data_IF_370822628968
#
_entry.id   IF_370822628968
#
_cell.length_a   1.000
_cell.length_b   1.000
_cell.length_c   1.000
_cell.angle_alpha   90.00
_cell.angle_beta   90.00
_cell.angle_gamma   90.00
#
_symmetry.space_group_name_H-M   'P 1'
#
loop_
_entity.id
_entity.type
_entity.pdbx_description
1 polymer ?
#
# COMPACT_ATOMS: atom_id res chain seq x y z
N UNK A 1 -12.18 -53.18 -29.10
CA UNK A 1 -12.17 -52.91 -28.96
C UNK A 1 -12.65 -51.42 -28.59
N UNK A 2 -13.35 -50.84 -27.42
CA UNK A 2 -13.64 -49.51 -26.87
C UNK A 2 -12.94 -49.25 -25.66
N UNK A 3 -11.90 -49.10 -25.69
CA UNK A 3 -11.04 -48.70 -24.57
C UNK A 3 -11.51 -47.66 -23.92
N UNK A 4 -12.52 -47.19 -23.80
CA UNK A 4 -12.68 -45.40 -23.57
C UNK A 4 -14.70 -46.09 -22.56
N UNK A 5 -14.47 -46.91 -22.87
CA UNK A 5 -15.74 -47.45 -22.17
C UNK A 5 -15.75 -48.35 -20.86
N UNK A 6 -14.26 -48.51 -20.64
CA UNK A 6 -13.60 -49.32 -19.43
C UNK A 6 -12.98 -48.02 -18.20
N UNK A 7 -13.11 -46.83 -18.61
CA UNK A 7 -13.01 -45.68 -18.08
C UNK A 7 -10.96 -46.31 -17.30
N UNK A 8 -10.03 -46.09 -18.32
CA UNK A 8 -8.92 -46.36 -18.29
C UNK A 8 -7.97 -44.59 -18.46
N UNK A 9 -8.88 -43.60 -18.83
CA UNK A 9 -8.24 -42.77 -18.48
C UNK A 9 -8.91 -41.95 -17.60
N UNK A 10 -8.42 -40.54 -17.01
CA UNK A 10 -8.86 -40.20 -15.97
C UNK A 10 -9.76 -39.14 -16.15
N UNK A 11 -9.39 -38.38 -17.64
CA UNK A 11 -10.50 -36.52 -17.83
C UNK A 11 -10.84 -37.67 -19.53
N UNK A 12 -10.23 -37.22 -20.49
CA UNK A 12 -10.79 -37.03 -22.19
C UNK A 12 -9.69 -38.54 -22.17
N UNK A 13 -10.74 -39.18 -23.01
CA UNK A 13 -10.86 -40.38 -23.89
C UNK A 13 -11.07 -40.54 -25.47
N UNK A 14 -9.95 -40.71 -26.15
CA UNK A 14 -10.12 -41.18 -27.51
C UNK A 14 -9.80 -42.65 -28.03
N UNK A 15 -10.56 -43.38 -29.01
CA UNK A 15 -9.76 -44.18 -29.38
C UNK A 15 -9.57 -44.30 -30.92
N UNK A 16 -8.44 -44.88 -30.78
CA UNK A 16 -7.53 -44.73 -31.71
C UNK A 16 -7.14 -46.04 -32.91
N UNK A 17 -6.88 -46.05 -33.95
CA UNK A 17 -6.71 -47.06 -34.26
C UNK A 17 -5.17 -48.07 -34.55
N UNK A 18 -5.87 -49.39 -33.45
CA UNK A 18 -5.02 -50.32 -32.63
C UNK A 18 -4.74 -49.74 -30.85
N UNK A 19 -5.34 -48.99 -30.62
CA UNK A 19 -5.39 -48.80 -29.11
C UNK A 19 -6.20 -47.23 -28.99
N UNK A 20 -5.79 -46.50 -27.75
CA UNK A 20 -7.04 -45.46 -27.16
C UNK A 20 -5.67 -44.64 -26.69
N UNK A 21 -6.19 -43.30 -26.96
CA UNK A 21 -5.26 -42.17 -26.26
C UNK A 21 -5.76 -41.57 -25.03
N UNK A 22 -5.30 -41.36 -24.07
CA UNK A 22 -5.79 -40.21 -23.04
C UNK A 22 -5.57 -38.90 -23.21
N UNK A 23 -6.32 -37.74 -23.16
CA UNK A 23 -5.78 -36.56 -22.72
C UNK A 23 -6.71 -36.01 -22.01
N UNK A 24 -5.55 -34.71 -21.34
CA UNK A 24 -6.28 -34.20 -19.98
C UNK A 24 -6.80 -32.66 -20.70
N UNK A 25 -7.79 -31.90 -19.74
CA UNK A 25 -8.94 -31.14 -19.89
C UNK A 25 -7.53 -29.71 -19.49
N UNK A 26 -8.31 -28.38 -20.02
CA UNK A 26 -7.06 -27.72 -20.32
C UNK A 26 -6.78 -27.19 -18.80
N UNK A 27 -5.59 -26.62 -18.59
CA UNK A 27 -5.07 -26.69 -17.13
C UNK A 27 -4.27 -27.85 -16.38
N UNK A 28 -4.38 -28.80 -17.11
CA UNK A 28 -4.02 -30.17 -16.29
C UNK A 28 -3.00 -31.14 -17.65
N UNK A 29 -1.97 -31.52 -16.71
CA UNK A 29 -0.59 -32.01 -17.56
C UNK A 29 -1.44 -33.65 -17.34
N UNK A 30 -1.00 -34.18 -18.52
CA UNK A 30 -0.58 -35.86 -18.58
C UNK A 30 0.40 -37.03 -18.03
N UNK A 31 0.26 -37.20 -16.95
CA UNK A 31 1.12 -37.88 -16.04
C UNK A 31 1.82 -39.13 -16.92
N UNK A 32 3.11 -39.20 -16.54
CA UNK A 32 4.10 -40.58 -17.00
C UNK A 32 3.48 -41.75 -17.37
N UNK A 33 2.30 -41.92 -16.72
CA UNK A 33 1.57 -43.08 -16.92
C UNK A 33 0.25 -42.94 -18.28
N UNK A 34 0.63 -41.93 -18.25
CA UNK A 34 -0.18 -41.82 -20.23
C UNK A 34 -1.84 -41.45 -19.74
N UNK A 35 -1.95 -41.85 -18.71
CA UNK A 35 -3.51 -41.93 -18.14
C UNK A 35 -4.47 -41.34 -17.18
N UNK A 36 -3.46 -40.74 -16.07
CA UNK A 36 -3.94 -39.62 -15.41
C UNK A 36 -3.46 -38.37 -15.29
N UNK A 37 -4.30 -37.38 -14.92
CA UNK A 37 -4.24 -36.09 -14.97
C UNK A 37 -3.84 -35.37 -13.61
N UNK A 38 -2.74 -34.32 -13.78
CA UNK A 38 -2.15 -33.56 -12.93
C UNK A 38 -2.65 -31.94 -13.01
N UNK A 39 -3.17 -31.49 -11.93
CA UNK A 39 -3.38 -29.98 -12.12
C UNK A 39 -2.16 -29.23 -12.63
N UNK A 40 -2.22 -28.78 -13.18
CA UNK A 40 -1.00 -27.40 -13.58
C UNK A 40 -0.86 -26.42 -12.45
N UNK A 41 0.15 -25.94 -11.56
CA UNK A 41 0.09 -25.34 -10.66
C UNK A 41 0.81 -23.78 -11.33
N UNK A 42 -0.20 -23.03 -12.15
CA UNK A 42 0.35 -21.80 -12.87
C UNK A 42 1.48 -20.77 -11.57
N UNK A 43 0.89 -20.78 -10.93
CA UNK A 43 1.31 -20.07 -9.04
C UNK A 43 3.14 -20.77 -9.16
N UNK A 44 3.05 -21.76 -9.29
CA UNK A 44 4.53 -22.01 -9.34
C UNK A 44 5.41 -21.86 -10.79
N UNK A 45 4.60 -21.49 -11.84
CA UNK A 45 5.74 -21.59 -12.67
C UNK A 45 6.03 -19.71 -13.17
N UNK A 46 4.96 -19.24 -12.78
CA UNK A 46 5.43 -17.92 -13.35
C UNK A 46 5.00 -17.21 -11.70
N UNK A 47 5.82 -16.37 -11.39
CA UNK A 47 6.03 -14.87 -10.01
C UNK A 47 5.11 -13.83 -10.51
N UNK A 48 5.53 -13.76 -11.57
CA UNK A 48 4.69 -12.45 -12.17
C UNK A 48 3.29 -12.63 -13.04
N UNK A 49 2.90 -14.06 -12.16
CA UNK A 49 1.41 -14.06 -13.04
C UNK A 49 0.59 -12.93 -12.35
N UNK A 50 0.38 -12.92 -10.93
CA UNK A 50 -0.43 -11.57 -10.41
C UNK A 50 0.61 -10.82 -10.09
N UNK A 51 -0.16 -9.58 -9.63
CA UNK A 51 0.64 -8.31 -8.96
C UNK A 51 1.29 -8.89 -7.24
N UNK A 52 -0.19 -9.14 -6.98
CA UNK A 52 0.16 -9.30 -5.34
C UNK A 52 -0.08 -11.47 -5.07
N UNK A 53 -0.52 -11.76 -4.38
CA UNK A 53 -0.94 -13.21 -4.16
C UNK A 53 -1.60 -13.82 -5.56
N UNK A 54 -1.60 -15.05 -5.85
CA UNK A 54 -1.53 -16.43 -6.53
C UNK A 54 -2.42 -17.39 -5.79
N UNK A 55 -3.21 -17.89 -6.56
CA UNK A 55 -3.98 -18.69 -5.81
C UNK A 55 -4.26 -19.90 -6.75
N UNK A 56 -3.73 -21.05 -6.80
CA UNK A 56 -3.89 -22.06 -7.60
C UNK A 56 -5.15 -23.14 -7.36
N UNK A 57 -5.90 -23.39 -8.42
CA UNK A 57 -6.93 -23.96 -8.36
C UNK A 57 -7.39 -25.38 -9.72
N UNK A 58 -7.99 -26.79 -9.35
CA UNK A 58 -7.85 -27.04 -10.12
C UNK A 58 -8.59 -26.90 -11.64
N UNK A 59 -7.14 -26.68 -12.95
CA UNK A 59 -7.58 -26.01 -13.78
C UNK A 59 -7.40 -24.93 -14.75
N UNK A 60 -7.08 -24.26 -13.42
CA UNK A 60 -6.97 -22.37 -13.28
C UNK A 60 -6.20 -21.99 -12.21
N UNK A 61 -5.94 -20.72 -12.53
CA UNK A 61 -5.51 -20.02 -11.38
C UNK A 61 -6.64 -18.91 -11.31
N UNK A 62 -6.09 -18.19 -10.31
CA UNK A 62 -6.56 -16.68 -9.78
C UNK A 62 -6.03 -16.04 -8.92
N UNK A 63 -5.74 -14.21 -9.21
CA UNK A 63 -5.09 -13.68 -8.63
C UNK A 63 -5.87 -12.91 -7.33
N UNK A 64 -5.67 -12.64 -6.23
CA UNK A 64 -5.77 -12.23 -5.49
C UNK A 64 -5.48 -11.03 -4.45
N UNK A 65 -5.90 -9.57 -4.03
CA UNK A 65 -5.84 -8.41 -3.65
C UNK A 65 -5.70 -8.84 -2.06
N UNK A 66 -4.69 -7.97 -1.34
CA UNK A 66 -4.42 -8.14 -0.65
C UNK A 66 -5.36 -6.98 0.58
N UNK A 67 -5.76 -6.90 2.09
CA UNK A 67 -6.82 -6.33 2.37
C UNK A 67 -6.53 -4.50 2.15
N UNK A 68 -7.87 -4.29 1.72
CA UNK A 68 -7.65 -2.79 1.35
C UNK A 68 -7.12 -2.70 -0.28
N UNK A 69 -7.43 -3.55 -1.05
CA UNK A 69 -7.21 -3.28 -2.27
C UNK A 69 -8.13 -4.13 -2.88
N UNK A 70 -8.38 -3.84 -4.09
CA UNK A 70 -9.72 -4.44 -5.32
C UNK A 70 -8.72 -5.05 -6.48
N UNK A 71 -9.20 -6.22 -6.88
CA UNK A 71 -8.42 -7.04 -8.37
C UNK A 71 -9.32 -6.00 -9.03
N UNK A 72 -8.74 -5.53 -10.32
CA UNK A 72 -8.65 -4.82 -11.48
C UNK A 72 -8.98 -5.78 -12.98
N UNK A 73 -9.99 -5.49 -13.78
CA UNK A 73 -10.62 -6.14 -14.75
C UNK A 73 -9.47 -6.97 -15.45
N UNK A 74 -8.40 -6.66 -15.79
CA UNK A 74 -7.17 -7.70 -15.47
C UNK A 74 -7.11 -9.12 -15.22
N UNK A 75 -7.72 -8.78 -14.18
CA UNK A 75 -7.48 -10.08 -13.32
C UNK A 75 -6.39 -10.42 -11.97
N UNK A 76 -5.39 -9.36 -12.47
CA UNK A 76 -3.98 -9.76 -12.22
C UNK A 76 -3.56 -8.73 -11.48
N UNK A 77 -3.93 -7.58 -11.60
CA UNK A 77 -3.47 -6.07 -10.91
C UNK A 77 -4.15 -5.34 -9.66
N UNK A 78 -3.89 -5.18 -8.69
CA UNK A 78 -4.48 -4.56 -7.79
C UNK A 78 -4.68 -3.20 -7.44
N UNK A 79 -5.67 -2.68 -7.47
CA UNK A 79 -5.83 -1.17 -7.24
C UNK A 79 -6.22 -1.13 -5.68
N UNK A 80 -5.96 0.44 -4.92
CA UNK A 80 -5.37 0.62 -3.71
C UNK A 80 -7.12 1.27 -3.68
N UNK A 81 -8.15 0.62 -2.27
CA UNK A 81 -9.27 1.26 -2.34
C UNK A 81 -9.32 2.31 -1.62
N UNK A 82 -9.56 3.68 -2.06
CA UNK A 82 -9.36 5.02 -1.08
C UNK A 82 -10.79 4.77 -0.23
N UNK A 83 -10.36 4.57 1.05
CA UNK A 83 -11.27 4.84 1.99
C UNK A 83 -12.25 6.06 2.52
N UNK A 84 -11.20 7.43 1.86
CA UNK A 84 -11.79 8.39 2.16
C UNK A 84 -12.89 9.16 0.97
N UNK A 85 -12.49 8.70 -0.01
CA UNK A 85 -13.59 8.89 -1.19
C UNK A 85 -14.48 8.04 -1.35
N UNK A 86 -14.34 6.91 -0.92
CA UNK A 86 -15.35 5.82 -0.95
C UNK A 86 -16.44 6.05 0.53
N UNK A 87 -16.21 6.94 1.25
CA UNK A 87 -16.46 7.30 2.72
C UNK A 87 -16.79 6.13 3.47
N UNK A 88 -16.10 4.81 3.31
CA UNK A 88 -16.19 3.54 3.97
C UNK A 88 -14.40 3.40 5.35
N UNK A 89 -15.08 4.70 5.93
CA UNK A 89 -14.09 5.38 7.18
C UNK A 89 -14.45 4.92 8.31
N UNK A 90 -13.92 4.99 9.15
CA UNK A 90 -14.36 4.99 10.69
C UNK A 90 -14.13 6.68 11.27
N UNK A 91 -13.78 7.39 10.18
CA UNK A 91 -13.00 9.14 11.35
C UNK A 91 -14.51 9.69 11.48
N UNK A 92 -14.18 10.34 12.68
CA UNK A 92 -15.00 11.62 13.03
C UNK A 92 -15.27 12.46 12.30
N UNK A 93 -16.42 13.47 11.84
CA UNK A 93 -16.86 14.55 11.32
C UNK A 93 -15.51 15.74 11.92
N UNK A 94 -14.90 15.64 13.19
CA UNK A 94 -13.81 16.73 13.36
C UNK A 94 -12.35 16.03 12.47
N UNK A 95 -12.42 14.52 12.05
CA UNK A 95 -11.13 14.32 11.49
C UNK A 95 -10.79 14.70 10.13
N UNK A 96 -9.86 14.41 9.72
CA UNK A 96 -9.31 14.77 8.08
C UNK A 96 -8.48 13.23 7.62
N UNK A 97 -9.60 12.67 6.56
CA UNK A 97 -9.06 11.01 6.43
C UNK A 97 -8.19 11.20 5.50
N UNK A 98 -7.12 10.14 5.74
CA UNK A 98 -5.76 10.79 4.86
C UNK A 98 -5.47 9.11 4.23
N UNK A 99 -6.34 8.49 2.45
CA UNK A 99 -5.90 7.20 2.00
C UNK A 99 -4.17 7.20 1.88
N UNK A 100 -3.70 6.28 2.41
CA UNK A 100 -2.52 5.17 2.42
C UNK A 100 -2.89 3.74 1.73
N UNK A 101 -1.44 3.82 0.85
CA UNK A 101 -1.67 2.21 0.76
C UNK A 101 -2.05 0.90 0.98
N UNK A 102 -3.08 0.80 0.82
CA UNK A 102 -3.88 -0.75 1.63
C UNK A 102 -4.97 0.10 3.28
N UNK A 103 -4.94 1.11 3.38
CA UNK A 103 -5.65 1.12 4.43
C UNK A 103 -5.62 2.94 4.57
N UNK A 104 -6.47 3.67 5.31
CA UNK A 104 -6.59 4.78 5.78
C UNK A 104 -6.29 5.35 7.41
N UNK A 105 -5.93 6.60 7.43
CA UNK A 105 -5.71 7.35 8.69
C UNK A 105 -6.77 8.38 8.91
N UNK A 106 -7.15 8.47 10.32
CA UNK A 106 -8.01 9.50 10.61
C UNK A 106 -7.06 10.42 11.65
N UNK A 107 -7.29 12.10 10.92
CA UNK A 107 -6.29 12.67 11.57
C UNK A 107 -7.02 13.70 12.54
N UNK A 108 -6.59 13.64 13.89
CA UNK A 108 -7.19 14.77 14.71
C UNK A 108 -7.30 15.82 14.07
N UNK A 109 -7.92 16.87 14.30
CA UNK A 109 -7.47 18.45 14.24
C UNK A 109 -6.27 19.39 15.11
N UNK A 110 -5.40 19.87 13.90
CA UNK A 110 -4.20 19.96 14.54
C UNK A 110 -4.46 20.87 15.78
N UNK A 111 -3.80 21.09 17.19
CA UNK A 111 -3.70 21.69 18.33
C UNK A 111 -2.41 22.09 18.74
N UNK A 112 -1.98 23.59 18.53
CA UNK A 112 -1.04 23.93 18.96
C UNK A 112 -0.95 23.65 20.87
N UNK A 113 0.60 23.35 20.83
CA UNK A 113 1.21 23.89 22.29
C UNK A 113 0.88 25.48 22.57
N UNK A 114 0.46 25.15 24.06
CA UNK A 114 0.73 26.76 24.72
C UNK A 114 2.10 26.81 24.53
N UNK A 115 2.61 27.54 24.05
CA UNK A 115 2.04 29.33 24.25
C UNK A 115 2.15 29.40 22.12
N UNK A 116 1.94 28.32 21.99
CA UNK A 116 1.91 28.88 20.28
C UNK A 116 0.42 29.01 19.83
N UNK A 117 0.14 29.82 18.71
CA UNK A 117 -1.47 29.61 18.42
C UNK A 117 -1.61 29.39 17.04
N UNK A 118 -2.69 28.78 16.61
CA UNK A 118 -3.09 28.34 15.34
C UNK A 118 -2.87 29.69 14.49
N UNK A 119 -2.58 29.89 13.12
CA UNK A 119 -2.45 30.68 12.12
C UNK A 119 -2.75 30.16 11.07
N UNK A 120 -3.06 29.00 10.62
CA UNK A 120 -3.52 28.11 9.66
C UNK A 120 -3.26 26.78 10.00
N UNK A 121 -3.43 25.49 8.71
CA UNK A 121 -3.95 24.49 8.95
C UNK A 121 -2.93 23.24 9.41
N UNK A 122 -1.77 23.82 9.37
CA UNK A 122 -0.44 23.22 9.41
C UNK A 122 0.48 24.25 10.09
N UNK A 123 0.34 25.76 10.24
CA UNK A 123 1.26 26.33 11.21
C UNK A 123 0.46 27.19 12.56
N UNK A 124 1.65 26.75 13.18
CA UNK A 124 1.71 27.30 14.51
C UNK A 124 2.61 28.51 15.00
N UNK A 125 2.08 29.47 15.40
CA UNK A 125 2.58 30.59 15.72
C UNK A 125 3.04 31.35 17.32
N UNK A 126 3.99 31.24 17.83
CA UNK A 126 4.01 32.45 19.21
C UNK A 126 3.93 33.72 18.93
N UNK A 127 2.69 34.37 19.35
CA UNK A 127 2.86 36.20 18.77
C UNK A 127 3.28 36.87 19.76
N UNK A 128 4.24 37.80 18.98
CA UNK A 128 5.06 38.59 19.33
C UNK A 128 4.86 39.81 20.52
N UNK A 129 3.35 39.61 21.07
CA UNK A 129 2.97 40.38 22.06
C UNK A 129 3.01 39.34 23.52
N UNK A 130 3.18 38.20 23.40
CA UNK A 130 3.63 37.25 24.62
C UNK A 130 4.68 37.16 25.05
N UNK A 131 4.88 37.48 26.30
CA UNK A 131 6.38 37.35 26.55
C UNK A 131 7.16 36.43 26.54
N UNK A 132 6.39 35.25 26.65
CA UNK A 132 6.79 34.21 26.86
C UNK A 132 7.65 33.52 25.30
N UNK A 133 7.31 34.23 24.25
CA UNK A 133 7.37 34.13 23.21
C UNK A 133 9.08 34.99 21.95
N UNK A 134 9.33 35.87 23.13
CA UNK A 134 10.48 36.81 22.56
C UNK A 134 12.13 35.82 21.98
N UNK A 135 11.71 34.66 22.55
CA UNK A 135 13.13 33.98 21.88
C UNK A 135 12.82 32.51 21.16
N UNK A 136 11.92 32.34 20.95
CA UNK A 136 11.13 31.00 20.76
C UNK A 136 11.21 31.10 18.96
N UNK A 137 11.20 30.26 18.29
CA UNK A 137 11.14 30.51 16.70
C UNK A 137 9.91 29.96 16.45
N UNK A 138 9.37 30.74 14.87
CA UNK A 138 7.72 29.75 14.44
C UNK A 138 8.32 28.36 14.48
N UNK A 139 7.15 27.96 14.70
CA UNK A 139 7.18 26.02 14.30
C UNK A 139 6.06 26.37 13.25
N UNK A 140 6.49 25.64 12.01
CA UNK A 140 6.03 24.78 10.98
C UNK A 140 5.55 23.42 11.30
N UNK A 141 4.43 22.69 11.92
CA UNK A 141 4.33 21.55 12.06
C UNK A 141 3.94 20.14 10.51
N UNK A 142 4.44 19.91 10.18
CA UNK A 142 4.13 18.95 9.21
C UNK A 142 3.43 17.28 9.58
N UNK A 143 2.49 17.21 9.59
CA UNK A 143 1.55 15.60 9.44
C UNK A 143 2.15 14.59 8.67
N UNK A 144 2.95 15.11 7.73
CA UNK A 144 3.07 14.39 6.61
C UNK A 144 4.26 14.74 5.86
N UNK A 145 5.08 14.24 5.55
CA UNK A 145 6.65 14.75 4.40
C UNK A 145 5.81 13.72 3.15
N UNK A 146 6.53 14.45 1.97
CA UNK A 146 5.88 14.50 0.71
C UNK A 146 7.25 14.04 0.47
N UNK A 147 8.34 12.84 0.61
CA UNK A 147 9.67 12.30 0.01
C UNK A 147 9.39 11.98 -1.78
N UNK A 148 10.17 12.82 -2.71
CA UNK A 148 10.22 13.01 -4.03
C UNK A 148 10.40 11.54 -4.83
N UNK A 149 9.63 10.30 -3.77
CA UNK A 149 8.90 8.96 -4.04
C UNK A 149 7.34 8.96 -4.10
N UNK A 150 7.07 9.77 -4.26
CA UNK A 150 5.20 9.89 -3.97
C UNK A 150 5.14 9.23 -2.64
N UNK A 151 5.69 8.61 -1.78
CA UNK A 151 5.64 8.39 -0.60
C UNK A 151 4.65 9.17 0.51
N UNK A 152 3.74 9.14 1.09
CA UNK A 152 3.23 9.66 2.36
C UNK A 152 3.81 9.13 3.69
N UNK A 153 4.28 9.60 4.29
CA UNK A 153 5.05 9.62 5.99
C UNK A 153 3.91 9.62 6.66
N UNK A 154 3.22 8.79 7.47
CA UNK A 154 2.25 9.43 8.87
C UNK A 154 2.75 9.92 9.66
N UNK A 155 1.79 10.77 10.26
CA UNK A 155 2.86 11.28 11.19
C UNK A 155 3.25 11.10 12.34
N UNK A 156 2.65 9.76 13.01
CA UNK A 156 2.72 8.80 14.02
C UNK A 156 3.99 8.34 13.94
N UNK A 157 4.76 8.45 12.38
CA UNK A 157 6.06 7.45 12.69
C UNK A 157 7.47 9.12 12.20
N UNK A 158 6.71 9.68 11.89
CA UNK A 158 7.62 11.52 11.44
C UNK A 158 7.14 12.98 11.82
N UNK A 159 7.50 13.47 12.85
CA UNK A 159 6.75 14.95 13.02
C UNK A 159 8.23 15.40 12.36
N UNK A 160 7.60 16.33 11.62
CA UNK A 160 8.81 17.57 11.21
C UNK A 160 8.52 18.68 11.61
N UNK A 161 8.76 19.25 12.50
CA UNK A 161 9.46 20.84 13.17
C UNK A 161 10.18 21.28 12.78
N UNK A 162 10.20 22.71 11.70
CA UNK A 162 10.84 23.74 11.47
C UNK A 162 10.69 24.81 12.06
N UNK A 163 11.67 25.48 12.58
CA UNK A 163 12.18 26.28 13.57
C UNK A 163 13.19 27.29 13.40
N UNK A 164 12.52 28.85 13.03
CA UNK A 164 13.63 29.48 12.64
C UNK A 164 13.62 31.02 13.37
N UNK A 165 15.14 31.29 14.07
CA UNK A 165 15.06 32.12 14.62
C UNK A 165 15.50 33.88 14.24
N UNK A 166 15.44 33.45 12.49
CA UNK A 166 15.68 35.30 11.80
C UNK A 166 14.93 34.63 10.36
N UNK A 167 14.25 35.05 9.89
CA UNK A 167 13.37 34.68 8.72
C UNK A 167 14.52 35.16 7.63
N UNK A 168 15.08 33.95 6.69
CA UNK A 168 15.91 34.35 5.54
C UNK A 168 17.34 33.24 5.85
N UNK A 169 18.22 33.07 7.04
CA UNK A 169 19.43 33.19 7.61
C UNK A 169 20.00 31.15 7.60
N UNK A 170 19.13 30.41 8.19
CA UNK A 170 19.14 29.41 8.84
C UNK A 170 17.46 28.54 9.34
N UNK A 171 16.75 27.78 8.73
CA UNK A 171 15.70 26.47 9.30
C UNK A 171 16.30 25.42 10.10
N UNK A 172 15.79 25.07 10.99
CA UNK A 172 16.27 23.92 12.44
C UNK A 172 15.26 22.61 11.78
N UNK A 173 15.52 21.91 11.24
CA UNK A 173 14.49 20.69 11.02
C UNK A 173 14.81 19.85 12.39
N UNK A 174 13.57 19.83 13.09
CA UNK A 174 13.58 18.57 14.13
C UNK A 174 12.89 17.38 13.68
N UNK A 175 13.38 16.29 13.18
CA UNK A 175 13.29 15.16 12.35
C UNK A 175 12.27 14.11 13.60
N UNK A 176 11.21 13.76 14.43
CA UNK A 176 11.30 12.43 15.30
C UNK A 176 10.85 11.75 14.88
N UNK A 177 11.28 10.13 15.34
CA UNK A 177 10.21 9.00 15.09
C UNK A 177 10.02 8.37 16.58
N UNK A 178 9.00 8.21 17.00
CA UNK A 178 8.24 8.24 18.46
C UNK A 178 8.96 8.96 19.61
N UNK A 179 9.85 8.64 20.51
CA UNK A 179 10.00 9.37 21.18
C UNK A 179 11.54 9.53 20.92
N UNK A 180 12.28 9.33 19.66
CA UNK A 180 13.49 9.47 18.97
C UNK A 180 13.47 10.94 18.03
N UNK A 181 14.10 11.81 18.29
CA UNK A 181 14.63 12.75 17.15
C UNK A 181 15.29 13.52 17.01
N UNK A 182 16.09 13.94 15.83
CA UNK A 182 17.33 14.24 15.01
C UNK A 182 17.06 15.78 14.56
N UNK A 183 17.87 16.13 15.07
CA UNK A 183 17.81 18.10 14.56
C UNK A 183 18.86 17.99 13.53
N UNK A 184 18.13 18.80 12.31
CA UNK A 184 19.07 18.95 11.11
C UNK A 184 19.43 20.55 11.03
N UNK A 185 20.31 21.19 10.55
CA UNK A 185 20.65 22.61 10.10
C UNK A 185 20.62 22.76 8.75
N UNK A 186 19.97 24.03 8.45
CA UNK A 186 19.78 24.18 7.06
C UNK A 186 20.22 25.58 6.62
N UNK A 187 20.99 25.77 6.55
CA UNK A 187 20.95 27.48 6.25
C UNK A 187 20.80 27.60 4.46
N UNK A 188 20.05 28.49 4.33
CA UNK A 188 19.97 29.03 3.20
C UNK A 188 20.78 29.88 2.42
N UNK A 189 21.09 29.21 1.63
CA UNK A 189 22.37 30.49 0.44
C UNK A 189 21.67 31.09 -0.25
N UNK A 190 21.71 32.43 0.52
CA UNK A 190 21.31 34.06 -0.12
C UNK A 190 22.43 33.98 -1.76
N UNK A 191 21.73 33.94 -2.55
CA UNK A 191 22.07 34.43 -3.89
C UNK A 191 22.98 35.72 -4.08
#
# INVERSE_FOLDING_TARGET
>A
IDECRYGYCQQLCANVPGSYSCTCNPGFLLNSDGRSCQDMDECSVSEFLCQHQCVNEPGSYYCSCPNGYVLLDDSRTCQDVDECDTRNNTCTAQQTCLNIPGTYKCLDPMRCEEPYVQINDNRCMCQVENPTCRDQPFTIVHRHMDILSNSRVPSDIFQMQATSRYPGVYYIFQIKSGNEGREFYMRVREE
#
